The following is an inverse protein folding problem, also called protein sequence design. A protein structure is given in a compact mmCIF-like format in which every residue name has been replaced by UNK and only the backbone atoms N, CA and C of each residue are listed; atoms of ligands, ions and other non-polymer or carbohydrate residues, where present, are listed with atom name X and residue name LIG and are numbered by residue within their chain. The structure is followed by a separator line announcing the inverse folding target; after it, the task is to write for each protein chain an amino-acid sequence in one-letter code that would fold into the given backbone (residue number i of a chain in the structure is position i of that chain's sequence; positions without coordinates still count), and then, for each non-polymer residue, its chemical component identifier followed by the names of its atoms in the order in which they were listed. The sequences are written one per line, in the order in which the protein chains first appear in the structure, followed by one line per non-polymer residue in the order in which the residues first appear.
data_IF_216769607614
#
_entry.id   IF_216769607614
#
_cell.length_a   1.000
_cell.length_b   1.000
_cell.length_c   1.000
_cell.angle_alpha   90.00
_cell.angle_beta   90.00
_cell.angle_gamma   90.00
#
_symmetry.space_group_name_H-M   'P 1'
#
loop_
_entity.id
_entity.type
_entity.pdbx_description
1 polymer ?
#
# COMPACT_ATOMS: atom_id res chain seq x y z
N UNK A 1 -15.05 12.82 -0.90
CA UNK A 1 -14.11 12.07 -0.51
C UNK A 1 -15.22 10.44 -1.02
N UNK A 2 -15.74 9.59 0.10
CA UNK A 2 -16.49 8.60 -0.25
C UNK A 2 -16.41 8.00 -1.49
N UNK A 3 -17.57 9.21 -1.85
CA UNK A 3 -18.46 9.08 -3.35
C UNK A 3 -17.05 9.12 -4.39
N UNK A 4 -16.12 10.09 -4.38
CA UNK A 4 -14.82 9.92 -5.19
C UNK A 4 -13.73 8.62 -5.43
N UNK A 5 -13.77 8.47 -4.24
CA UNK A 5 -13.19 7.18 -3.53
C UNK A 5 -13.90 6.43 -4.53
N UNK A 6 -14.80 5.57 -4.39
CA UNK A 6 -15.55 4.50 -5.34
C UNK A 6 -15.58 4.70 -6.16
N UNK A 7 -14.97 5.87 -6.93
CA UNK A 7 -14.83 6.21 -8.40
C UNK A 7 -13.64 5.66 -9.13
N UNK A 8 -12.71 5.65 -8.50
CA UNK A 8 -11.60 5.69 -8.47
C UNK A 8 -10.43 4.65 -8.20
N UNK A 9 -11.28 3.81 -6.77
CA UNK A 9 -10.66 2.82 -6.09
C UNK A 9 -10.50 1.61 -7.06
N UNK A 10 -9.29 1.15 -7.20
CA UNK A 10 -8.92 -0.38 -7.70
C UNK A 10 -8.61 -1.49 -7.58
N UNK A 11 -9.40 -2.83 -7.43
CA UNK A 11 -9.19 -3.98 -6.80
C UNK A 11 -7.52 -4.50 -7.64
N UNK A 12 -7.13 -5.28 -6.63
CA UNK A 12 -5.92 -5.54 -6.98
C UNK A 12 -5.74 -7.12 -6.08
N UNK A 13 -5.50 -8.11 -6.70
CA UNK A 13 -4.97 -9.36 -5.88
C UNK A 13 -3.61 -10.08 -6.51
N UNK A 14 -3.45 -10.91 -5.23
CA UNK A 14 -1.93 -11.28 -5.27
C UNK A 14 -1.93 -12.64 -4.45
N UNK A 15 -1.99 -13.84 -4.95
CA UNK A 15 -2.09 -15.32 -5.05
C UNK A 15 -0.91 -15.88 -3.84
N UNK A 16 0.35 -15.60 -3.83
CA UNK A 16 1.27 -15.96 -3.31
C UNK A 16 1.63 -14.93 -2.59
N UNK A 17 2.05 -15.68 -0.99
CA UNK A 17 2.84 -14.96 0.18
C UNK A 17 4.12 -14.88 -0.39
N UNK A 18 5.00 -13.78 0.39
CA UNK A 18 6.38 -13.37 0.08
C UNK A 18 6.58 -12.66 -0.84
N UNK A 19 5.17 -12.46 -1.63
CA UNK A 19 5.24 -11.38 -2.82
C UNK A 19 5.82 -10.11 -2.36
N UNK A 20 7.21 -9.38 -3.07
CA UNK A 20 7.28 -7.67 -3.11
C UNK A 20 5.86 -7.18 -3.62
N UNK A 21 5.04 -6.02 -2.95
CA UNK A 21 4.36 -5.54 -3.37
C UNK A 21 4.60 -4.33 -3.44
N UNK A 22 5.92 -3.42 -3.06
CA UNK A 22 7.18 -2.88 -3.88
C UNK A 22 8.22 -2.70 -2.60
N UNK A 23 9.17 -2.32 -2.86
CA UNK A 23 10.34 -2.08 -2.60
C UNK A 23 10.66 -1.00 -1.76
N UNK A 24 11.44 -0.94 -0.72
CA UNK A 24 12.02 0.44 -0.09
C UNK A 24 12.94 0.99 -1.25
N UNK A 25 12.70 2.28 -0.77
CA UNK A 25 13.47 3.08 -2.33
C UNK A 25 13.17 3.84 -3.74
N UNK A 26 12.05 2.57 -3.82
CA UNK A 26 11.00 2.66 -5.54
C UNK A 26 9.87 3.90 -5.37
N UNK A 27 9.69 4.46 -6.19
CA UNK A 27 9.01 5.45 -6.45
C UNK A 27 7.33 5.33 -5.87
N UNK A 28 7.19 6.51 -5.06
CA UNK A 28 5.54 5.74 -4.54
C UNK A 28 4.92 6.45 -5.62
N UNK A 29 4.03 5.62 -5.89
CA UNK A 29 3.05 5.61 -7.40
C UNK A 29 1.50 5.24 -6.89
N UNK A 30 0.93 4.54 -5.74
CA UNK A 30 -0.17 4.35 -5.25
C UNK A 30 -0.51 4.42 -3.45
N UNK A 31 -1.27 4.39 -2.80
CA UNK A 31 -1.98 4.06 -1.76
C UNK A 31 -2.78 2.51 -1.96
N UNK A 32 -2.38 2.27 -0.79
CA UNK A 32 -3.39 0.78 -0.26
C UNK A 32 -4.28 0.61 0.83
N UNK A 33 -5.09 -0.27 0.67
CA UNK A 33 -6.06 -0.59 1.59
C UNK A 33 -5.90 -2.03 2.13
N UNK A 34 -5.71 -2.91 2.52
CA UNK A 34 -6.26 -4.15 3.02
C UNK A 34 -7.59 -4.73 3.14
N UNK A 35 -8.02 -5.33 1.55
CA UNK A 35 -9.28 -5.71 2.33
C UNK A 35 -9.25 -7.46 2.23
N UNK A 36 -8.09 -8.26 2.08
CA UNK A 36 -7.78 -9.34 2.68
C UNK A 36 -6.53 -9.54 3.03
N UNK A 37 -6.35 -9.97 3.95
CA UNK A 37 -5.01 -11.10 3.93
C UNK A 37 -3.91 -9.78 5.17
N UNK A 38 -2.84 -10.23 4.87
CA UNK A 38 -1.70 -9.08 6.12
C UNK A 38 -0.27 -9.34 4.97
N UNK A 39 0.20 -8.05 5.59
CA UNK A 39 0.97 -8.00 5.20
C UNK A 39 2.33 -7.51 6.18
N UNK A 40 3.95 -7.73 5.81
CA UNK A 40 5.01 -6.82 6.65
C UNK A 40 5.31 -5.47 6.11
N UNK A 41 5.98 -4.71 7.10
CA UNK A 41 6.28 -3.45 6.48
C UNK A 41 7.83 -4.21 7.08
N UNK A 42 8.85 -3.84 5.89
CA UNK A 42 10.43 -4.06 6.38
C UNK A 42 11.01 -2.90 6.02
N UNK A 43 12.28 -2.61 6.90
CA UNK A 43 13.09 -1.65 6.40
C UNK A 43 14.44 -2.07 6.11
N UNK A 44 15.25 -1.34 6.18
CA UNK A 44 16.81 -1.75 5.55
C UNK A 44 17.33 -1.42 6.99
N UNK A 45 17.92 -2.16 7.86
CA UNK A 45 18.53 -1.68 8.41
C UNK A 45 18.03 -1.83 10.22
N UNK A 46 16.61 -2.18 10.39
CA UNK A 46 15.93 -3.07 11.14
C UNK A 46 14.81 -4.49 10.86
N UNK A 47 14.96 -4.34 9.65
CA UNK A 47 14.10 -5.65 9.70
C UNK A 47 12.43 -5.46 9.50
N UNK A 48 11.85 -6.02 10.11
CA UNK A 48 10.39 -6.38 10.30
C UNK A 48 10.15 -5.32 11.34
N UNK A 49 9.69 -3.72 11.10
CA UNK A 49 8.89 -3.15 11.86
C UNK A 49 7.21 -2.98 12.13
N UNK A 50 6.67 -3.89 11.31
CA UNK A 50 4.97 -3.69 11.98
C UNK A 50 4.42 -4.92 11.03
N UNK A 51 3.73 -5.63 11.50
CA UNK A 51 2.46 -6.21 10.35
C UNK A 51 1.44 -5.85 10.38
N UNK A 52 0.67 -5.07 9.16
CA UNK A 52 -1.05 -4.85 9.31
C UNK A 52 -1.78 -5.68 8.65
N UNK A 53 -2.88 -5.73 8.70
CA UNK A 53 -3.90 -6.80 8.34
C UNK A 53 -5.01 -6.25 8.14
N UNK A 54 -6.48 -6.54 7.66
CA UNK A 54 -7.35 -6.47 7.13
C UNK A 54 -7.82 -5.20 7.70
N UNK A 55 -8.16 -3.97 6.65
CA UNK A 55 -8.60 -2.49 7.18
C UNK A 55 -7.91 -1.63 7.38
N UNK A 56 -6.17 -2.25 7.36
CA UNK A 56 -4.97 -1.51 8.03
C UNK A 56 -5.15 -0.56 6.46
N UNK A 57 -4.30 0.30 6.16
CA UNK A 57 -3.82 1.36 5.21
C UNK A 57 -2.31 1.50 5.18
N UNK A 58 -1.50 1.75 3.74
CA UNK A 58 -0.15 1.74 4.08
C UNK A 58 -0.02 2.27 2.50
N UNK A 59 1.19 3.61 2.62
CA UNK A 59 1.78 3.74 1.42
C UNK A 59 1.72 5.23 1.16
N UNK A 60 0.65 5.50 1.94
CA UNK A 60 0.72 7.77 1.95
C UNK A 60 1.56 8.01 2.10
N UNK A 61 2.89 7.85 2.96
CA UNK A 61 4.26 8.39 3.00
C UNK A 61 4.21 9.23 2.46
N UNK A 62 4.96 8.19 0.83
CA UNK A 62 5.85 8.68 0.06
C UNK A 62 5.10 9.17 -1.03
N UNK A 63 3.70 9.61 -1.28
CA UNK A 63 2.73 10.42 -2.01
C UNK A 63 2.62 11.91 -1.40
N UNK A 64 2.88 11.68 0.21
CA UNK A 64 2.32 12.96 0.66
C UNK A 64 3.54 13.73 0.79
N UNK A 65 4.87 13.30 0.58
CA UNK A 65 6.57 13.92 0.65
C UNK A 65 6.73 13.86 -0.72
N UNK A 66 6.14 13.25 -1.68
CA UNK A 66 6.92 13.04 -3.22
C UNK A 66 9.08 12.61 -3.18
N UNK A 67 8.47 11.77 -2.36
CA UNK A 67 9.71 10.94 -1.58
C UNK A 67 9.63 9.37 -1.95
N UNK A 68 10.72 9.04 -2.04
CA UNK A 68 10.84 7.28 -2.27
C UNK A 68 10.13 6.36 -0.62
N UNK A 69 9.90 5.11 -1.46
CA UNK A 69 8.76 4.24 -0.28
C UNK A 69 9.96 4.07 0.85
N UNK A 70 9.73 4.40 2.06
CA UNK A 70 9.98 4.29 3.40
C UNK A 70 10.87 3.14 3.67
N UNK A 71 9.75 1.72 3.14
CA UNK A 71 9.73 0.23 3.72
C UNK A 71 9.04 0.06 2.39
N UNK A 72 9.96 -1.39 2.43
CA UNK A 72 9.28 -2.48 1.48
C UNK A 72 7.90 -3.48 2.31
N UNK A 73 6.99 -3.64 0.95
CA UNK A 73 5.53 -4.26 1.84
C UNK A 73 6.00 -5.96 1.08
N UNK A 74 5.60 -6.71 2.33
CA UNK A 74 5.51 -8.02 1.81
C UNK A 74 4.13 -8.54 2.02
N UNK A 75 3.54 -9.54 1.35
CA UNK A 75 2.54 -10.41 1.82
C UNK A 75 2.94 -11.41 2.35
N UNK A 76 2.20 -11.17 3.32
CA UNK A 76 2.72 -12.36 4.85
C UNK A 76 2.12 -14.05 4.71
N UNK A 77 0.75 -13.80 3.42
CA UNK A 77 0.11 -15.02 3.27
C UNK A 77 -0.74 -14.44 1.66
N UNK A 78 -1.17 -16.12 1.58
CA UNK A 78 -1.70 -16.08 0.17
C UNK A 78 -2.99 -15.69 0.09
N UNK A 79 -3.30 -15.66 -1.36
CA UNK A 79 -4.56 -14.61 -1.59
C UNK A 79 -4.93 -13.43 -1.17
N UNK A 80 -4.29 -12.69 -0.97
CA UNK A 80 -4.39 -11.24 -0.66
C UNK A 80 -4.94 -10.28 -1.47
N UNK A 81 -5.79 -9.25 -1.20
CA UNK A 81 -6.50 -8.53 -1.32
C UNK A 81 -6.60 -7.02 -1.12
N UNK A 82 -5.98 -6.02 -2.23
CA UNK A 82 -5.94 -4.77 -1.84
C UNK A 82 -6.95 -3.90 -2.76
N UNK A 83 -7.27 -2.83 -2.18
CA UNK A 83 -8.22 -1.65 -2.42
C UNK A 83 -6.60 -0.33 -2.86
N UNK A 84 -6.64 0.00 -4.27
CA UNK A 84 -5.34 0.48 -4.54
C UNK A 84 -6.23 2.15 -5.18
N UNK A 85 -5.54 3.17 -4.42
CA UNK A 85 -5.46 4.25 -5.28
C UNK A 85 -4.22 5.21 -6.04
N UNK A 86 -4.31 5.60 -7.00
CA UNK A 86 -3.03 5.71 -7.65
C UNK A 86 -3.18 7.31 -7.29
N UNK A 87 -1.57 7.71 -7.46
CA UNK A 87 -0.95 8.99 -6.69
C UNK A 87 -1.69 10.29 -6.95
N UNK A 88 -2.17 10.37 -8.44
CA UNK A 88 -2.89 11.51 -9.21
C UNK A 88 -4.36 11.13 -8.44
N UNK A 89 -5.04 10.75 -8.10
CA UNK A 89 -6.20 10.78 -7.53
C UNK A 89 -6.19 10.52 -6.51
N UNK A 90 -5.46 9.89 -5.62
CA UNK A 90 -5.14 10.26 -4.35
C UNK A 90 -5.01 11.69 -3.96
N UNK A 91 -3.73 12.48 -4.60
CA UNK A 91 -3.42 14.23 -4.39
C UNK A 91 -4.45 14.72 -4.63
N UNK A 92 -5.64 14.28 -5.37
CA UNK A 92 -6.87 15.14 -5.66
C UNK A 92 -7.59 15.13 -4.88
N UNK A 93 -7.96 13.64 -4.21
CA UNK A 93 -9.39 13.37 -3.25
C UNK A 93 -8.57 13.84 -1.85
N UNK A 94 -7.82 13.21 -1.45
CA UNK A 94 -7.09 12.96 -0.08
C UNK A 94 -5.69 13.99 0.32
N UNK A 95 -5.11 14.09 -0.26
CA UNK A 95 -4.34 15.59 -0.01
C UNK A 95 -4.28 16.79 0.21
N UNK A 96 -5.52 17.32 0.43
CA UNK A 96 -6.73 18.40 0.64
C UNK A 96 -5.34 19.04 1.00
#
# INVERSE_FOLDING_TARGET
VKRELAAVLMFEGHQRAGTVLFSQGDKGTSWYIIWKGSVNVVTHGKGLVATLHEGDDFGQLALVNDAPRAATILLREDNCHFLRVDKQDFNRILKV
#
